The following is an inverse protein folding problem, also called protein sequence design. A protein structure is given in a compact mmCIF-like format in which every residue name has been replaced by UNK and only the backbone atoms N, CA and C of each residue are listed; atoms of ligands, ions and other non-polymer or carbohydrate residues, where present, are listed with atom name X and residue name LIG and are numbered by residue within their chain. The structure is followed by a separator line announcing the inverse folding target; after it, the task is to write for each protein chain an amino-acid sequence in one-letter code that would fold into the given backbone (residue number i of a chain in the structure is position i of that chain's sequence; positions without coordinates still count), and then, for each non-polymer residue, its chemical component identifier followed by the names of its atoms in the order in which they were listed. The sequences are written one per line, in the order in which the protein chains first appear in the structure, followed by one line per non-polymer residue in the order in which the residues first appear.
data_IF_798030706843
#
_entry.id   IF_798030706843
#
_cell.length_a   1.000
_cell.length_b   1.000
_cell.length_c   1.000
_cell.angle_alpha   90.00
_cell.angle_beta   90.00
_cell.angle_gamma   90.00
#
_symmetry.space_group_name_H-M   'P 1'
#
loop_
_entity.id
_entity.type
_entity.pdbx_description
1 polymer ?
#
# COMPACT_ATOMS: atom_id res chain seq x y z
N UNK A 1 -18.57 36.24 23.23
CA UNK A 1 -18.22 35.37 22.70
C UNK A 1 -16.72 35.03 22.67
N UNK A 2 -16.55 33.72 23.06
CA UNK A 2 -15.54 33.46 23.47
C UNK A 2 -14.88 32.13 22.00
N UNK A 3 -14.07 33.19 21.32
CA UNK A 3 -13.67 31.70 20.39
C UNK A 3 -12.40 31.38 20.61
N UNK A 4 -12.66 30.09 20.84
CA UNK A 4 -11.68 29.19 20.91
C UNK A 4 -11.01 28.34 19.67
N UNK A 5 -10.05 29.13 19.58
CA UNK A 5 -9.10 28.53 18.27
C UNK A 5 -8.51 27.06 18.48
N UNK A 6 -9.30 26.43 18.20
CA UNK A 6 -8.53 24.77 17.87
C UNK A 6 -7.64 24.49 17.03
N UNK A 7 -6.45 24.70 17.66
CA UNK A 7 -5.41 24.38 16.50
C UNK A 7 -5.22 23.39 16.81
N UNK A 8 -6.19 22.30 15.54
CA UNK A 8 -5.81 21.21 14.75
C UNK A 8 -4.29 21.12 14.77
N UNK A 9 -3.13 20.70 15.60
CA UNK A 9 -2.40 19.74 15.43
C UNK A 9 -2.44 18.88 14.53
N UNK A 10 -1.97 18.86 13.45
CA UNK A 10 -2.06 17.83 12.62
C UNK A 10 -1.16 16.81 13.29
N UNK A 11 -0.93 16.06 13.92
CA UNK A 11 0.01 14.67 14.15
C UNK A 11 1.00 14.58 13.64
N UNK A 12 1.92 15.20 12.95
CA UNK A 12 2.95 14.57 12.53
C UNK A 12 3.60 13.57 12.94
N UNK A 13 2.96 12.10 12.43
CA UNK A 13 3.19 10.99 13.06
C UNK A 13 4.93 10.90 12.21
N UNK A 14 6.01 11.13 13.50
CA UNK A 14 6.98 10.95 13.31
C UNK A 14 7.27 9.30 12.64
N UNK A 15 7.37 8.97 11.58
CA UNK A 15 7.82 7.35 10.88
C UNK A 15 8.78 6.80 11.55
N UNK A 16 8.41 6.83 12.81
CA UNK A 16 9.21 5.45 13.32
C UNK A 16 9.55 4.36 12.48
N UNK A 17 10.89 4.16 12.15
CA UNK A 17 11.30 3.24 11.32
C UNK A 17 11.31 1.30 12.28
N UNK A 18 10.89 1.75 13.22
CA UNK A 18 11.05 0.31 13.89
C UNK A 18 9.86 0.00 14.25
N UNK A 19 9.13 0.84 13.94
CA UNK A 19 7.52 -0.18 14.21
C UNK A 19 7.29 -0.87 12.55
N UNK A 20 6.71 -2.22 13.35
CA UNK A 20 6.26 -2.72 11.83
C UNK A 20 4.84 -2.76 11.53
N UNK A 21 4.40 -0.60 11.27
CA UNK A 21 3.44 -0.30 11.09
C UNK A 21 3.49 0.44 9.65
N UNK A 22 4.53 -0.63 8.85
CA UNK A 22 4.79 -0.41 7.25
C UNK A 22 4.69 -1.73 6.38
N UNK A 23 3.61 -2.00 5.39
CA UNK A 23 3.17 -3.06 4.81
C UNK A 23 3.15 -2.90 3.12
N UNK A 24 4.30 -3.49 2.82
CA UNK A 24 4.59 -3.68 1.46
C UNK A 24 3.92 -4.96 0.30
N UNK A 25 2.73 -4.11 0.20
CA UNK A 25 1.96 -5.81 -0.40
C UNK A 25 2.33 -6.19 -1.74
N UNK A 26 3.54 -5.81 -2.20
CA UNK A 26 4.09 -6.56 -3.25
C UNK A 26 5.72 -7.50 -2.51
N UNK A 27 6.27 -6.79 -1.67
CA UNK A 27 6.99 -7.70 -0.88
C UNK A 27 5.89 -9.10 -0.15
N UNK A 28 5.34 -8.41 0.81
CA UNK A 28 4.21 -9.88 1.33
C UNK A 28 3.98 -10.77 -0.27
N UNK A 29 3.31 -10.66 -1.12
CA UNK A 29 3.02 -11.86 -1.89
C UNK A 29 4.28 -12.24 -3.13
N UNK A 30 5.65 -12.02 -2.55
CA UNK A 30 7.06 -12.32 -3.19
C UNK A 30 6.77 -12.38 -4.44
N UNK A 31 6.27 -11.26 -4.67
CA UNK A 31 6.27 -11.15 -6.59
C UNK A 31 7.53 -11.16 -7.56
N UNK A 32 8.94 -10.83 -6.86
CA UNK A 32 9.91 -11.55 -7.61
C UNK A 32 10.25 -12.46 -7.74
N UNK A 33 9.80 -13.08 -7.08
CA UNK A 33 10.06 -14.88 -6.94
C UNK A 33 9.58 -16.00 -8.01
N UNK A 34 8.20 -15.29 -8.61
CA UNK A 34 8.07 -16.06 -9.62
C UNK A 34 6.91 -14.98 -10.70
N UNK A 35 7.10 -15.46 -11.64
CA UNK A 35 6.03 -14.10 -12.69
C UNK A 35 4.73 -13.95 -12.29
N UNK A 36 4.09 -13.69 -11.40
CA UNK A 36 3.11 -13.55 -11.48
C UNK A 36 1.76 -13.20 -11.82
N UNK A 37 1.43 -13.12 -13.37
CA UNK A 37 1.37 -12.20 -14.60
C UNK A 37 1.97 -10.80 -14.23
N UNK A 38 3.04 -10.29 -14.21
CA UNK A 38 3.31 -8.95 -13.55
C UNK A 38 5.29 -9.16 -14.69
N UNK A 39 5.38 -7.94 -14.69
CA UNK A 39 6.61 -7.77 -15.31
C UNK A 39 7.31 -6.60 -14.25
N UNK A 40 9.27 -6.40 -14.46
CA UNK A 40 9.43 -5.52 -13.53
C UNK A 40 9.96 -4.68 -14.08
N UNK A 41 9.72 -3.23 -13.95
CA UNK A 41 10.07 -1.81 -14.83
C UNK A 41 10.37 -1.08 -13.94
N UNK A 42 11.21 -0.20 -14.60
CA UNK A 42 11.41 0.98 -14.36
C UNK A 42 10.54 2.17 -13.71
N UNK A 43 10.53 2.58 -11.93
CA UNK A 43 9.57 3.37 -11.30
C UNK A 43 10.60 4.54 -11.51
N UNK A 44 9.38 5.52 -11.10
CA UNK A 44 10.30 7.38 -10.82
C UNK A 44 11.20 6.78 -9.45
N UNK A 45 11.14 6.38 -8.73
CA UNK A 45 11.84 5.69 -7.11
C UNK A 45 12.98 4.73 -7.98
N UNK A 46 14.26 5.17 -8.54
CA UNK A 46 15.43 4.29 -8.69
C UNK A 46 15.56 3.21 -7.53
N UNK A 47 15.33 3.03 -6.02
CA UNK A 47 15.55 2.33 -5.29
C UNK A 47 14.57 1.30 -4.80
N UNK A 48 13.15 1.59 -6.20
CA UNK A 48 12.09 0.70 -5.39
C UNK A 48 11.95 -0.38 -6.76
N UNK A 49 11.31 -1.35 -6.90
CA UNK A 49 11.09 -2.19 -7.82
C UNK A 49 9.29 -1.22 -8.19
N UNK A 50 9.21 -1.26 -9.64
CA UNK A 50 7.74 -1.51 -10.43
C UNK A 50 7.52 -1.92 -11.16
N UNK A 51 6.28 -2.53 -10.80
CA UNK A 51 5.67 -4.02 -11.73
C UNK A 51 4.66 -3.26 -13.14
N UNK A 52 4.87 -3.51 -13.80
CA UNK A 52 3.70 -3.53 -14.52
C UNK A 52 3.03 -4.51 -15.02
N UNK A 53 1.70 -4.80 -14.77
CA UNK A 53 0.34 -5.84 -14.91
C UNK A 53 0.05 -5.93 -16.24
N UNK A 54 0.14 -7.60 -16.38
CA UNK A 54 -0.35 -8.42 -17.02
C UNK A 54 -1.42 -9.13 -17.08
N UNK A 55 -1.48 -9.89 -16.08
CA UNK A 55 -2.64 -10.32 -15.79
C UNK A 55 -2.80 -10.36 -14.28
N UNK A 56 -3.82 -9.49 -13.65
CA UNK A 56 -4.32 -9.46 -12.33
C UNK A 56 -4.21 -10.91 -11.72
N UNK A 57 -5.32 -12.04 -12.48
CA UNK A 57 -5.57 -12.95 -12.19
C UNK A 57 -4.79 -13.98 -11.77
N UNK A 58 -3.86 -13.60 -11.88
CA UNK A 58 -2.21 -14.70 -11.75
C UNK A 58 -1.45 -13.81 -10.31
N UNK A 59 -1.51 -12.64 -10.23
CA UNK A 59 -0.98 -11.94 -8.86
C UNK A 59 -1.37 -12.65 -7.68
N UNK A 60 -0.84 -13.50 -6.58
CA UNK A 60 -1.24 -14.01 -5.67
C UNK A 60 -1.77 -12.92 -4.45
N UNK A 61 -2.88 -13.27 -3.89
CA UNK A 61 -3.55 -12.15 -2.95
C UNK A 61 -2.42 -12.76 -1.52
N UNK A 62 -2.26 -11.47 -0.31
CA UNK A 62 -1.41 -11.09 0.63
C UNK A 62 -1.97 -12.70 1.75
N UNK A 63 -0.90 -12.74 2.18
CA UNK A 63 -1.32 -14.33 2.91
C UNK A 63 -1.74 -13.84 4.22
N UNK A 64 -2.93 -15.04 4.27
CA UNK A 64 -3.55 -14.63 5.35
C UNK A 64 -3.02 -14.22 7.11
N UNK A 65 -2.17 -14.48 7.07
CA UNK A 65 -1.10 -14.25 8.49
C UNK A 65 -0.94 -12.76 8.45
N UNK A 66 -0.68 -12.02 7.80
CA UNK A 66 0.32 -10.91 6.94
C UNK A 66 -1.11 -9.99 7.04
N UNK A 67 -1.88 -10.41 6.40
CA UNK A 67 -3.44 -9.66 6.06
C UNK A 67 -3.96 -9.44 7.75
N UNK A 68 -4.15 -10.69 8.43
CA UNK A 68 -4.17 -10.44 9.70
C UNK A 68 -3.72 -9.50 10.60
N UNK A 69 -2.46 -9.17 10.65
CA UNK A 69 -1.70 -8.49 11.26
C UNK A 69 -1.76 -7.03 10.61
N UNK A 70 -2.02 -6.69 9.45
CA UNK A 70 -2.43 -5.62 8.67
C UNK A 70 -3.44 -5.35 8.98
N UNK A 71 -4.98 -5.92 9.14
CA UNK A 71 -6.32 -5.40 9.99
C UNK A 71 -6.12 -4.98 11.10
N UNK A 72 -5.83 -6.08 12.01
CA UNK A 72 -5.43 -5.61 13.50
C UNK A 72 -4.73 -4.28 13.90
N UNK A 73 -3.61 -4.15 12.97
CA UNK A 73 -3.44 -2.83 12.96
C UNK A 73 -4.16 -1.68 12.48
N UNK A 74 -4.99 -1.69 11.42
CA UNK A 74 -6.22 -0.59 11.24
C UNK A 74 -7.36 -0.61 11.96
N UNK A 75 -7.37 -1.55 12.62
CA UNK A 75 -8.30 -1.25 13.86
C UNK A 75 -7.41 -0.59 15.23
N UNK A 76 -6.33 -1.05 15.80
CA UNK A 76 -5.68 -0.19 16.23
C UNK A 76 -5.31 1.23 16.23
N UNK A 77 -5.17 1.36 14.74
CA UNK A 77 -4.82 3.24 14.62
C UNK A 77 -6.22 3.49 13.91
N UNK A 78 -7.13 3.12 13.81
CA UNK A 78 -8.60 3.44 13.79
C UNK A 78 -8.47 3.95 11.96
N UNK A 79 -7.77 3.29 10.92
CA UNK A 79 -7.53 3.89 10.12
C UNK A 79 -6.32 3.52 9.26
N UNK A 80 -6.11 3.65 8.26
CA UNK A 80 -5.22 3.62 7.51
C UNK A 80 -4.32 4.58 6.76
N UNK A 81 -2.97 4.67 5.94
CA UNK A 81 -2.74 5.67 5.22
C UNK A 81 -1.92 5.17 4.14
N UNK A 82 -3.07 4.99 2.98
CA UNK A 82 -2.39 4.02 1.30
C UNK A 82 -1.51 5.19 0.37
N UNK A 83 -0.23 4.27 0.86
CA UNK A 83 0.98 5.01 -0.36
C UNK A 83 0.68 3.98 -1.78
N UNK A 84 0.70 5.32 -3.13
CA UNK A 84 0.78 4.00 -4.11
C UNK A 84 1.30 5.10 -4.84
N UNK A 85 2.15 4.56 -6.00
CA UNK A 85 2.80 5.28 -7.11
C UNK A 85 2.39 4.15 -8.23
N UNK A 86 1.70 5.23 -9.34
CA UNK A 86 0.77 3.96 -10.12
C UNK A 86 0.69 4.73 -11.64
N UNK A 87 0.91 4.35 -12.87
CA UNK A 87 1.01 5.06 -13.77
C UNK A 87 -0.15 4.00 -14.75
N UNK A 88 -1.61 5.06 -14.34
CA UNK A 88 -2.98 4.49 -15.76
C UNK A 88 -2.81 4.88 -17.01
N UNK A 89 -3.50 3.96 -18.12
CA UNK A 89 -3.65 4.48 -19.21
C UNK A 89 -5.00 4.99 -19.36
N UNK A 90 -4.82 6.06 -20.06
CA UNK A 90 -6.51 7.10 -20.19
C UNK A 90 -7.30 6.44 -20.24
N UNK A 91 -8.62 6.75 -19.90
CA UNK A 91 -9.98 6.73 -20.07
C UNK A 91 -10.00 4.93 -19.66
N UNK A 92 -8.74 4.39 -19.07
CA UNK A 92 -9.68 2.92 -18.11
C UNK A 92 -9.88 3.31 -17.12
N UNK A 93 -10.59 2.18 -15.90
CA UNK A 93 -10.91 1.86 -15.18
C UNK A 93 -10.18 0.94 -14.65
N UNK A 94 -9.10 0.75 -13.26
CA UNK A 94 -8.89 -0.50 -12.60
C UNK A 94 -9.02 -0.06 -11.09
N UNK A 95 -8.97 -1.54 -10.98
CA UNK A 95 -8.94 -1.30 -9.23
C UNK A 95 -7.66 -1.37 -8.72
N UNK A 96 -7.23 -0.63 -7.74
CA UNK A 96 -5.94 -0.43 -7.15
C UNK A 96 -5.73 -1.58 -6.04
N UNK A 97 -6.98 -1.88 -5.54
CA UNK A 97 -6.71 -3.04 -4.40
C UNK A 97 -8.51 -3.71 -4.51
N UNK A 98 -8.52 -4.71 -4.12
CA UNK A 98 -9.97 -5.57 -3.49
C UNK A 98 -9.86 -6.18 -2.30
N UNK A 99 -10.67 -6.25 -1.64
CA UNK A 99 -10.85 -7.04 -0.58
C UNK A 99 -12.29 -7.38 -0.10
N UNK A 100 -12.23 -9.00 -0.72
CA UNK A 100 -13.15 -10.24 -0.66
C UNK A 100 -13.76 -11.32 0.07
#
# INVERSE_FOLDING_TARGET
LLLMLWTCEGSRVAESRDDNSVYDLFELIRVPSKNHGVTLVKGDDPYSPAYKILNPDLIPPVPESAFGDLVDSIYAERGFLLLLNFKQFKRTRGSLLTVE
#
